data_IF_533259462755
#
_entry.id   IF_533259462755
#
_cell.length_a   1.000
_cell.length_b   1.000
_cell.length_c   1.000
_cell.angle_alpha   90.00
_cell.angle_beta   90.00
_cell.angle_gamma   90.00
#
_symmetry.space_group_name_H-M   'P 1'
#
loop_
_entity.id
_entity.type
_entity.pdbx_description
1 polymer ?
#
# COMPACT_ATOMS: atom_id res chain seq x y z
N UNK A 1 -6.31 -12.10 -5.73
CA UNK A 1 -5.83 -11.53 -6.74
C UNK A 1 -5.43 -12.01 -8.16
N UNK A 2 -5.89 -12.96 -8.12
CA UNK A 2 -5.43 -13.40 -10.14
C UNK A 2 -6.46 -12.80 -10.49
N UNK A 3 -7.73 -12.63 -10.10
CA UNK A 3 -9.05 -12.03 -11.17
C UNK A 3 -8.62 -10.76 -11.70
N UNK A 4 -7.65 -10.34 -10.41
CA UNK A 4 -7.69 -8.74 -10.96
C UNK A 4 -6.27 -8.76 -11.67
N UNK A 5 -5.03 -9.53 -11.49
CA UNK A 5 -4.19 -8.95 -12.53
C UNK A 5 -3.25 -11.22 -12.69
N UNK A 6 -3.79 -11.68 -13.67
CA UNK A 6 -2.79 -13.36 -13.51
C UNK A 6 -1.41 -13.04 -13.49
N UNK A 7 -0.77 -11.97 -14.46
CA UNK A 7 0.27 -11.91 -14.93
C UNK A 7 1.44 -11.68 -13.64
N UNK A 8 1.26 -11.01 -12.83
CA UNK A 8 2.37 -10.90 -11.62
C UNK A 8 2.30 -10.94 -10.20
N UNK A 9 2.73 -10.73 -9.50
CA UNK A 9 3.16 -10.86 -8.37
C UNK A 9 2.59 -9.77 -7.67
N UNK A 10 0.81 -9.60 -7.13
CA UNK A 10 0.41 -8.40 -6.80
C UNK A 10 1.01 -7.84 -5.27
N UNK A 11 1.36 -6.74 -5.24
CA UNK A 11 2.08 -6.47 -3.72
C UNK A 11 0.90 -5.62 -3.11
N UNK A 12 0.52 -5.50 -2.15
CA UNK A 12 0.45 -4.61 -0.88
C UNK A 12 1.28 -3.96 0.02
N UNK A 13 1.18 -2.28 -0.62
CA UNK A 13 2.53 -1.77 0.52
C UNK A 13 1.49 -1.49 2.04
N UNK A 14 1.74 -1.29 2.66
CA UNK A 14 1.35 -1.04 4.18
C UNK A 14 2.20 -0.32 4.65
N UNK A 15 1.86 0.67 4.85
CA UNK A 15 2.91 1.64 6.25
C UNK A 15 2.22 1.81 7.48
N UNK A 16 2.96 1.36 8.48
CA UNK A 16 3.21 1.16 10.00
C UNK A 16 3.85 2.23 10.84
N UNK A 17 3.09 2.93 11.79
CA UNK A 17 4.15 3.71 12.04
C UNK A 17 4.18 3.35 14.14
N UNK A 18 5.12 3.58 14.52
CA UNK A 18 4.74 3.22 16.10
C UNK A 18 4.64 4.79 16.98
N UNK A 19 4.31 5.22 17.79
CA UNK A 19 3.83 6.12 18.54
C UNK A 19 5.11 6.11 19.62
N UNK A 20 5.26 7.13 20.19
CA UNK A 20 6.17 7.82 21.34
C UNK A 20 5.52 6.97 22.52
N UNK A 21 3.88 6.21 22.83
CA UNK A 21 3.62 5.21 23.59
C UNK A 21 3.82 3.77 23.46
N UNK A 22 4.48 3.03 21.83
CA UNK A 22 5.03 2.16 21.81
C UNK A 22 3.39 1.34 20.82
N UNK A 23 2.71 2.37 20.54
CA UNK A 23 1.64 1.73 19.92
C UNK A 23 1.48 1.57 18.40
N UNK A 24 1.47 0.43 17.79
CA UNK A 24 1.64 0.57 16.24
C UNK A 24 0.11 0.63 15.47
N UNK A 25 0.45 1.33 14.91
CA UNK A 25 -0.60 2.35 13.54
C UNK A 25 -0.60 1.73 12.46
N UNK A 26 -1.24 1.38 11.53
CA UNK A 26 -1.47 1.27 10.08
C UNK A 26 -2.15 2.91 9.40
N UNK A 27 -1.12 3.37 9.34
CA UNK A 27 -1.66 4.50 8.60
C UNK A 27 -1.37 4.39 6.86
N UNK A 28 -1.71 4.07 6.33
CA UNK A 28 -1.93 4.09 4.95
C UNK A 28 -1.53 2.49 4.18
N UNK A 29 -1.73 1.81 2.71
CA UNK A 29 -2.06 1.07 2.21
C UNK A 29 -2.73 1.26 1.24
N UNK A 30 -2.02 0.65 0.03
CA UNK A 30 -2.30 0.95 -1.29
C UNK A 30 -2.07 -0.91 -2.28
N UNK A 31 -2.58 -1.16 -3.01
CA UNK A 31 -1.97 -2.83 -3.82
C UNK A 31 -1.32 -2.16 -5.18
N UNK A 32 -0.41 -2.72 -5.29
CA UNK A 32 0.63 -2.44 -6.34
C UNK A 32 0.48 -3.49 -7.86
N UNK A 33 0.51 -2.80 -8.71
CA UNK A 33 0.10 -4.26 -9.95
C UNK A 33 0.53 -3.87 -11.12
N UNK A 34 1.04 -4.52 -12.31
CA UNK A 34 1.15 -4.44 -13.14
C UNK A 34 0.07 -4.46 -14.00
N UNK A 35 0.24 -3.40 -15.21
CA UNK A 35 -0.86 -2.92 -16.10
C UNK A 35 -0.52 -3.69 -17.52
N UNK A 36 0.51 -4.37 -17.64
CA UNK A 36 0.67 -4.69 -19.09
C UNK A 36 1.03 -5.56 -19.04
N UNK A 37 0.95 -6.66 -18.12
CA UNK A 37 0.85 -8.51 -18.37
C UNK A 37 2.15 -9.09 -18.14
N UNK A 38 3.60 -7.42 -17.47
CA UNK A 38 4.91 -8.22 -17.23
C UNK A 38 4.68 -8.69 -15.94
N UNK A 39 5.45 -9.25 -15.34
CA UNK A 39 5.57 -10.33 -13.63
C UNK A 39 6.16 -9.31 -12.81
N UNK A 40 6.08 -8.02 -13.19
CA UNK A 40 7.04 -6.81 -12.36
C UNK A 40 5.93 -5.86 -12.01
N UNK A 41 5.13 -5.64 -11.11
CA UNK A 41 4.73 -4.60 -10.16
C UNK A 41 5.04 -3.04 -10.31
N UNK A 42 6.41 -3.00 -10.61
CA UNK A 42 7.14 -1.61 -10.78
C UNK A 42 6.72 -0.85 -10.75
N UNK A 43 6.37 0.20 -10.36
CA UNK A 43 5.56 1.19 -11.10
C UNK A 43 6.62 2.07 -12.25
N UNK A 44 8.17 1.62 -12.21
CA UNK A 44 8.83 2.21 -13.27
C UNK A 44 8.73 1.97 -14.69
N UNK A 45 8.40 0.43 -14.81
CA UNK A 45 7.86 -0.37 -15.93
C UNK A 45 6.05 -0.58 -16.21
N UNK A 46 5.39 0.22 -15.93
CA UNK A 46 3.91 0.03 -16.16
C UNK A 46 3.28 -0.12 -15.53
N UNK A 47 3.54 -0.19 -13.65
CA UNK A 47 2.81 -0.32 -12.26
C UNK A 47 1.74 0.10 -12.31
N UNK A 48 1.19 0.35 -11.71
CA UNK A 48 -0.47 1.25 -11.33
C UNK A 48 -0.46 0.66 -9.62
N UNK A 49 -0.67 1.51 -8.66
CA UNK A 49 -1.29 1.47 -7.42
C UNK A 49 -2.38 2.29 -7.36
N UNK A 50 -3.00 1.33 -5.93
CA UNK A 50 -4.59 2.17 -5.87
C UNK A 50 -5.13 1.60 -4.22
N UNK A 51 -4.75 2.72 -3.63
CA UNK A 51 -5.03 3.45 -2.43
C UNK A 51 -6.51 1.99 -1.88
N UNK A 52 -6.62 1.59 -0.89
CA UNK A 52 -6.99 0.88 -0.21
C UNK A 52 -7.67 1.35 1.13
N UNK A 53 -9.15 1.49 1.19
CA UNK A 53 -9.57 1.58 2.39
C UNK A 53 -9.54 0.32 3.53
N UNK A 54 -8.74 0.43 4.62
CA UNK A 54 -7.95 -0.14 5.54
C UNK A 54 -9.00 -1.02 6.49
N UNK A 55 -10.15 -0.05 6.68
CA UNK A 55 -11.46 -0.32 7.31
C UNK A 55 -12.50 -1.37 6.79
N UNK A 56 -12.82 -0.96 5.64
CA UNK A 56 -13.56 -1.89 4.44
C UNK A 56 -12.93 -3.15 4.16
N UNK A 57 -11.77 -2.81 3.93
CA UNK A 57 -10.72 -3.88 3.63
C UNK A 57 -10.83 -3.89 1.48
N UNK A 58 -11.44 -2.37 0.74
CA UNK A 58 -11.68 -2.42 -0.58
C UNK A 58 -10.71 -1.61 -1.03
N UNK A 59 -10.76 -1.78 -2.76
CA UNK A 59 -9.64 -1.10 -3.08
C UNK A 59 -10.88 0.19 -3.09
N UNK A 60 -9.83 1.75 -3.46
CA UNK A 60 -10.32 2.84 -3.68
C UNK A 60 -10.72 3.03 -5.18
N UNK A 61 -11.20 3.97 -5.44
CA UNK A 61 -11.99 4.11 -7.08
C UNK A 61 -10.70 4.09 -8.05
N UNK A 62 -9.80 5.12 -7.74
CA UNK A 62 -8.81 5.38 -8.38
C UNK A 62 -7.29 4.86 -8.18
N UNK A 63 -6.96 4.13 -9.40
CA UNK A 63 -5.78 4.08 -9.29
C UNK A 63 -4.44 4.35 -10.41
N UNK A 64 -3.49 5.01 -9.96
CA UNK A 64 -2.30 6.08 -10.62
C UNK A 64 -1.39 5.11 -11.32
N UNK A 65 -0.89 5.48 -12.50
CA UNK A 65 0.22 4.83 -12.82
C UNK A 65 1.28 5.74 -12.62
N UNK A 66 2.39 5.24 -12.85
CA UNK A 66 3.94 6.25 -13.20
C UNK A 66 3.24 7.61 -13.56
N UNK A 67 3.64 8.48 -12.52
CA UNK A 67 4.05 9.95 -13.49
C UNK A 67 5.40 9.64 -14.35
N UNK A 68 4.46 9.90 -15.56
CA UNK A 68 5.66 10.84 -16.48
C UNK A 68 5.71 11.99 -16.86
N UNK A 69 6.60 12.35 -17.67
CA UNK A 69 6.65 13.79 -17.92
C UNK A 69 5.58 14.62 -18.09
N UNK A 70 4.34 13.95 -18.84
CA UNK A 70 3.01 14.88 -19.38
C UNK A 70 2.59 14.28 -18.25
N UNK A 71 2.35 13.76 -17.04
CA UNK A 71 1.20 13.86 -15.91
C UNK A 71 1.22 12.22 -15.38
N UNK A 72 0.51 12.14 -14.59
CA UNK A 72 0.19 10.85 -14.07
C UNK A 72 -1.65 10.19 -14.83
N UNK A 73 -1.58 8.86 -15.61
CA UNK A 73 -3.07 8.37 -15.90
C UNK A 73 -3.56 7.75 -14.30
N UNK A 74 -4.89 7.96 -14.88
CA UNK A 74 -5.93 7.58 -13.45
C UNK A 74 -6.56 6.33 -14.13
N UNK A 75 -6.42 5.83 -13.66
CA UNK A 75 -7.19 4.33 -14.20
C UNK A 75 -8.42 3.78 -13.30
N UNK A 76 -9.96 3.42 -13.38
CA UNK A 76 -10.73 3.03 -12.84
C UNK A 76 -11.13 1.65 -12.58
N UNK A 77 -10.13 0.84 -13.53
CA UNK A 77 -10.27 -0.40 -14.06
C UNK A 77 -8.93 -1.21 -14.35
N UNK A 78 -8.25 -2.30 -14.51
CA UNK A 78 -7.12 -2.65 -14.77
C UNK A 78 -7.08 -2.79 -16.28
N UNK A 79 -6.03 -2.14 -16.71
CA UNK A 79 -6.26 -1.97 -18.30
C UNK A 79 -6.19 -3.05 -19.28
N UNK A 80 -5.73 -5.08 -18.46
CA UNK A 80 -6.00 -5.48 -19.08
C UNK A 80 -7.47 -6.78 -19.34
N UNK A 81 -7.46 -6.63 -17.46
CA UNK A 81 -8.49 -7.70 -17.00
C UNK A 81 -10.27 -7.24 -17.15
N UNK A 82 -9.73 -5.37 -17.59
CA UNK A 82 -11.27 -5.01 -17.11
C UNK A 82 -12.07 -5.14 -15.37
N UNK A 83 -11.11 -5.62 -14.80
CA UNK A 83 -11.91 -5.42 -13.65
C UNK A 83 -11.45 -4.02 -12.62
N UNK A 84 -12.94 -3.41 -12.35
CA UNK A 84 -12.88 -2.25 -12.01
C UNK A 84 -12.47 -2.54 -9.96
N UNK A 85 -11.79 -1.16 -9.70
CA UNK A 85 -10.89 -1.08 -8.44
C UNK A 85 -12.01 -0.66 -7.61
N UNK A 86 -13.04 0.45 -7.72
CA UNK A 86 -14.07 0.36 -6.65
C UNK A 86 -15.09 -0.46 -6.03
N UNK A 87 -13.97 -0.60 -4.60
CA UNK A 87 -14.61 -1.76 -3.99
C UNK A 87 -14.54 -3.40 -3.87
N UNK A 88 -14.01 -3.46 -5.23
CA UNK A 88 -12.69 -4.66 -5.11
C UNK A 88 -12.64 -5.11 -3.73
N UNK A 89 -12.88 -6.17 -3.28
CA UNK A 89 -12.20 -7.05 -1.89
C UNK A 89 -11.03 -7.35 -2.16
N UNK A 90 -10.31 -7.09 -1.05
CA UNK A 90 -9.05 -7.77 -0.80
C UNK A 90 -9.15 -8.97 0.03
N UNK A 91 -8.69 -10.40 -0.48
CA UNK A 91 -8.78 -11.16 0.36
C UNK A 91 -7.41 -11.03 1.47
N UNK A 92 -7.68 -11.33 2.66
CA UNK A 92 -6.75 -12.07 3.59
C UNK A 92 -5.70 -10.29 4.13
N UNK A 93 -6.65 -9.45 3.78
CA UNK A 93 -6.60 -8.13 4.68
C UNK A 93 -6.07 -7.38 5.83
N UNK A 94 -6.71 -9.09 6.69
CA UNK A 94 -6.87 -8.65 8.05
C UNK A 94 -5.30 -9.29 8.76
N UNK A 95 -5.26 -10.47 7.70
CA UNK A 95 -3.80 -11.02 8.09
C UNK A 95 -2.79 -10.22 7.64
N UNK A 96 -2.59 -9.38 6.66
CA UNK A 96 -1.43 -8.50 6.44
C UNK A 96 -1.40 -7.78 7.33
N UNK A 97 -2.55 -6.98 7.51
CA UNK A 97 -2.43 -6.35 8.71
C UNK A 97 -1.83 -6.41 10.04
N UNK A 98 -2.04 -7.74 10.42
CA UNK A 98 -1.91 -8.57 11.78
C UNK A 98 -0.24 -9.16 11.83
N UNK A 99 -0.09 -9.29 10.13
CA UNK A 99 1.32 -9.82 10.16
C UNK A 99 2.91 -8.41 10.22
N UNK A 100 1.77 -7.57 9.54
CA UNK A 100 3.01 -5.88 9.55
C UNK A 100 2.73 -5.26 10.94
N UNK A 101 1.90 -6.11 11.86
CA UNK A 101 2.13 -5.14 13.11
C UNK A 101 3.09 -5.88 14.05
N UNK A 102 3.00 -7.61 13.68
CA UNK A 102 3.44 -8.25 14.27
C UNK A 102 4.75 -8.08 14.20
N UNK A 103 5.56 -7.72 12.85
CA UNK A 103 7.32 -7.34 12.57
C UNK A 103 7.24 -6.29 13.06
N UNK A 104 6.82 -5.41 12.97
CA UNK A 104 6.94 -3.99 12.96
C UNK A 104 7.15 -3.99 14.83
N UNK A 105 6.40 -4.48 15.33
CA UNK A 105 6.68 -5.03 17.27
C UNK A 105 8.03 -5.62 17.09
N UNK A 106 8.58 -6.50 16.37
CA UNK A 106 9.98 -6.95 16.59
C UNK A 106 10.93 -5.98 16.43
N UNK A 107 10.65 -4.46 16.13
CA UNK A 107 11.56 -3.38 15.40
C UNK A 107 11.19 -2.46 15.92
N UNK A 108 11.52 -2.15 17.16
CA UNK A 108 10.90 -0.66 17.84
C UNK A 108 11.59 0.24 17.26
N UNK A 109 12.86 0.29 16.87
CA UNK A 109 13.55 1.13 16.81
C UNK A 109 13.57 1.72 15.47
N UNK A 110 12.53 1.31 14.87
CA UNK A 110 12.26 1.12 13.15
C UNK A 110 10.51 2.27 13.31
N UNK A 111 10.56 3.54 13.35
CA UNK A 111 9.16 3.85 14.21
C UNK A 111 7.83 3.77 12.90
N UNK A 112 9.03 4.15 11.75
CA UNK A 112 8.04 4.45 10.16
C UNK A 112 8.27 3.04 9.30
N UNK A 113 8.10 2.33 9.01
CA UNK A 113 7.94 1.17 7.83
C UNK A 113 7.33 1.19 6.84
N UNK A 114 7.11 1.16 5.62
CA UNK A 114 6.46 0.85 4.70
C UNK A 114 6.69 -0.95 4.12
N UNK A 115 5.54 -1.99 4.45
CA UNK A 115 6.27 -3.16 4.59
C UNK A 115 5.29 -3.58 2.73
N UNK A 116 6.14 -4.10 2.45
CA UNK A 116 5.56 -4.81 0.80
C UNK A 116 5.34 -6.50 0.92
N UNK A 117 3.83 -6.75 1.12
CA UNK A 117 3.20 -7.66 1.39
C UNK A 117 2.54 -8.52 0.37
N UNK A 118 3.53 -9.67 -0.05
CA UNK A 118 2.47 -10.92 -1.16
C UNK A 118 1.87 -11.70 -0.40
N UNK A 119 1.14 -12.40 -1.32
CA UNK A 119 0.36 -13.41 -1.34
C UNK A 119 -0.02 -14.67 -1.80
N UNK A 120 0.59 -15.45 -0.59
CA UNK A 120 1.17 -17.18 -1.23
C UNK A 120 0.07 -18.01 -0.68
N UNK A 121 -0.24 -19.20 -1.42
CA UNK A 121 -1.52 -20.50 -0.72
C UNK A 121 -1.32 -20.23 0.67
N UNK A 122 -0.41 -20.08 1.72
CA UNK A 122 -0.19 -19.94 2.90
C UNK A 122 -0.87 -18.84 3.56
N UNK A 123 -1.23 -17.66 2.84
CA UNK A 123 -1.55 -16.39 3.39
C UNK A 123 -0.75 -15.22 2.70
N UNK A 124 -0.63 -14.17 3.67
CA UNK A 124 0.58 -13.00 3.08
C UNK A 124 1.51 -13.68 4.16
N UNK A 125 2.69 -12.68 3.34
CA UNK A 125 4.22 -12.73 3.59
C UNK A 125 4.75 -11.64 3.15
N UNK A 126 5.77 -10.92 4.05
CA UNK A 126 6.73 -10.17 3.89
C UNK A 126 7.87 -10.57 3.09
N UNK A 127 7.77 -9.29 2.13
CA UNK A 127 8.50 -9.46 0.72
C UNK A 127 9.81 -8.81 1.64
N UNK A 128 9.64 -7.47 1.62
CA UNK A 128 10.57 -6.47 1.97
C UNK A 128 10.34 -5.39 3.55
N UNK A 129 10.72 -4.89 4.30
CA UNK A 129 10.31 -3.71 5.21
C UNK A 129 11.09 -2.26 4.51
N UNK A 130 11.17 -1.34 4.23
CA UNK A 130 11.44 -0.02 3.54
C UNK A 130 11.04 1.04 4.88
N UNK A 131 12.09 1.00 5.76
CA UNK A 131 12.72 2.60 6.62
C UNK A 131 12.70 3.70 6.28
N UNK A 132 13.04 3.46 4.84
CA UNK A 132 13.98 5.05 3.82
C UNK A 132 12.88 4.92 2.81
N UNK A 133 11.57 5.75 2.69
CA UNK A 133 10.91 5.30 0.84
C UNK A 133 10.10 6.82 0.67
N UNK A 134 10.31 7.40 -0.59
CA UNK A 134 9.64 8.04 -1.01
C UNK A 134 7.93 8.44 -0.58
N UNK A 135 7.40 9.11 0.32
CA UNK A 135 5.93 9.13 0.62
C UNK A 135 5.36 9.53 -0.33
N UNK A 136 5.71 10.21 -1.54
CA UNK A 136 4.49 10.75 -2.35
C UNK A 136 3.70 9.99 -3.12
N UNK A 137 4.55 9.03 -3.85
CA UNK A 137 3.54 7.92 -4.73
C UNK A 137 2.56 7.36 -3.21
N UNK A 138 2.57 7.47 -2.90
CA UNK A 138 1.98 6.74 -0.94
C UNK A 138 1.13 7.60 -1.18
N UNK A 139 1.05 9.14 -0.38
CA UNK A 139 0.47 10.21 -0.27
C UNK A 139 -0.54 9.95 -1.51
N UNK A 140 -0.13 9.92 -2.69
CA UNK A 140 -1.14 10.43 -3.86
C UNK A 140 -1.55 9.05 -3.78
N UNK A 141 -1.77 7.82 -4.02
CA UNK A 141 -2.40 6.45 -3.91
C UNK A 141 -3.53 6.21 -2.84
N UNK A 142 -2.73 6.75 -1.47
CA UNK A 142 -3.95 6.73 -0.26
C UNK A 142 -4.94 7.17 -0.67
N UNK A 143 -4.56 8.48 -1.23
CA UNK A 143 -5.73 9.60 -0.93
C UNK A 143 -5.15 10.64 -0.10
N UNK A 144 -4.28 10.84 0.35
CA UNK A 144 -3.50 12.20 0.97
C UNK A 144 -3.49 11.67 2.46
N UNK A 145 -1.63 11.33 2.99
CA UNK A 145 -1.65 11.04 4.75
C UNK A 145 -2.38 11.92 5.79
N UNK A 146 -2.32 13.51 5.23
CA UNK A 146 -3.43 14.12 5.90
C UNK A 146 -5.12 13.87 6.35
N UNK A 147 -5.43 13.17 5.82
CA UNK A 147 -6.67 12.58 6.15
C UNK A 147 -6.99 11.32 7.11
N UNK A 148 -5.21 11.26 7.27
CA UNK A 148 -5.29 9.94 8.82
C UNK A 148 -4.62 10.61 9.96
N UNK A 149 -5.62 10.58 10.78
CA UNK A 149 -5.53 11.50 12.16
C UNK A 149 -4.34 10.90 12.63
N UNK A 150 -3.70 9.23 12.46
CA UNK A 150 -2.56 8.75 13.05
C UNK A 150 -1.50 9.84 12.17
N UNK A 151 -1.49 9.57 11.01
CA UNK A 151 -0.44 10.53 9.98
C UNK A 151 -0.24 11.79 11.34
N UNK A 152 -1.43 12.58 10.97
CA UNK A 152 -1.20 14.04 11.79
C UNK A 152 -0.75 14.26 13.38
N UNK A 153 -0.97 13.26 14.09
CA UNK A 153 -0.13 13.04 15.22
C UNK A 153 1.35 12.66 15.26
N UNK A 154 1.66 11.54 14.12
CA UNK A 154 3.50 11.57 13.74
C UNK A 154 3.58 12.78 13.81
N UNK A 155 3.43 13.55 12.66
CA UNK A 155 3.57 14.76 12.34
C UNK A 155 3.89 15.75 13.60
N UNK A 156 2.96 15.78 14.63
CA UNK A 156 2.89 16.92 15.51
C UNK A 156 4.12 16.48 16.61
N UNK A 157 4.28 15.06 17.00
CA UNK A 157 5.59 14.75 17.83
C UNK A 157 7.42 15.01 16.97
N UNK A 158 6.98 14.93 15.73
CA UNK A 158 7.99 15.25 15.23
C UNK A 158 8.76 16.92 15.40
N UNK A 159 7.48 17.88 15.56
CA UNK A 159 7.31 19.32 15.30
C UNK A 159 7.78 19.83 17.03
N UNK A 160 7.94 18.69 17.93
CA UNK A 160 8.15 19.15 18.99
C UNK A 160 9.45 18.67 19.56
N UNK A 161 10.44 18.24 18.71
CA UNK A 161 11.76 18.55 19.29
C UNK A 161 12.81 19.23 18.10
#
# INVERSE_FOLDING_TARGET
LDRLNPSSLNTMRIDTFIDSEGNIDIISGFLKMSTNGQPVDNSTNGGCGVGIDLNAGKMKKNGYSKLKVSGVDILTEHPVTGVKFEGYHLPLINEAKSLVRKAAALMPGLRLVGWDVGFGEDGPLIIEGNSDYGINSNDMMYGGYFTNDTFRKVLSEFKRR
#
